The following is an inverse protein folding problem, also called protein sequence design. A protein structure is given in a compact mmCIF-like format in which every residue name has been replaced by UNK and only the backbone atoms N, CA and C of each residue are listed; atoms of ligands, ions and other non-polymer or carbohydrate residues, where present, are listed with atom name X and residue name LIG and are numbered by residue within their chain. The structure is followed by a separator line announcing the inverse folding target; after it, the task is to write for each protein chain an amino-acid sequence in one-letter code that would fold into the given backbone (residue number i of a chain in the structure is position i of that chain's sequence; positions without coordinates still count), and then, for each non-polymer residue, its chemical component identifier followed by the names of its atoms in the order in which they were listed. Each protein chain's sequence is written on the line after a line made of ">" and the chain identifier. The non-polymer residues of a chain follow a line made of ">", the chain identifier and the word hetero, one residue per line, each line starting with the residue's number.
data_IF_803548599627
#
_entry.id   IF_803548599627
#
_cell.length_a   1.000
_cell.length_b   1.000
_cell.length_c   1.000
_cell.angle_alpha   90.00
_cell.angle_beta   90.00
_cell.angle_gamma   90.00
#
_symmetry.space_group_name_H-M   'P 1'
#
loop_
_entity.id
_entity.type
_entity.pdbx_description
1 polymer ?
#
# COMPACT_ATOMS: atom_id res chain seq x y z
N UNK A 1 8.97 11.35 4.33
CA UNK A 1 7.19 11.81 3.73
C UNK A 1 7.05 13.19 3.73
N UNK A 2 6.36 13.83 2.91
CA UNK A 2 6.33 15.31 2.17
C UNK A 2 5.13 15.90 2.94
N UNK A 3 3.93 15.00 3.31
CA UNK A 3 3.24 14.83 4.02
C UNK A 3 3.15 14.67 5.65
N UNK A 4 2.94 15.57 6.99
CA UNK A 4 2.25 15.29 8.26
C UNK A 4 1.62 13.53 8.51
N UNK A 5 0.60 13.83 7.71
CA UNK A 5 -0.28 12.44 8.00
C UNK A 5 0.54 11.09 7.59
N UNK A 6 0.84 10.73 6.11
CA UNK A 6 1.96 9.75 5.62
C UNK A 6 2.80 9.87 7.01
N UNK A 7 3.79 10.92 7.35
CA UNK A 7 4.78 10.32 8.32
C UNK A 7 4.16 10.11 9.43
N UNK A 8 3.14 10.25 10.33
CA UNK A 8 2.45 9.76 11.18
C UNK A 8 1.96 7.86 10.96
N UNK A 9 1.54 7.68 9.54
CA UNK A 9 0.99 6.60 8.79
C UNK A 9 2.31 5.57 8.57
N UNK A 10 3.05 6.18 8.53
CA UNK A 10 4.57 5.17 8.38
C UNK A 10 4.92 4.97 9.64
N UNK A 11 5.10 5.68 10.72
CA UNK A 11 6.00 5.51 11.85
C UNK A 11 4.56 4.37 12.90
N UNK A 12 3.57 4.77 12.68
CA UNK A 12 2.57 4.32 13.71
C UNK A 12 2.65 2.11 13.23
N UNK A 13 3.21 1.99 11.60
CA UNK A 13 3.72 0.95 11.36
C UNK A 13 4.51 0.36 11.65
N UNK A 14 5.78 1.00 12.23
CA UNK A 14 7.30 1.01 12.95
C UNK A 14 6.52 0.67 14.43
N UNK A 15 6.26 2.04 15.05
CA UNK A 15 5.98 1.94 16.61
C UNK A 15 4.80 0.62 16.81
N UNK A 16 3.94 0.01 15.82
CA UNK A 16 2.94 -1.10 16.70
C UNK A 16 2.60 -2.00 15.72
N UNK A 17 2.55 -3.63 15.98
CA UNK A 17 2.70 -4.40 15.22
C UNK A 17 1.12 -4.26 14.53
N UNK A 18 0.68 -5.31 13.26
CA UNK A 18 -0.50 -5.00 12.57
C UNK A 18 -1.41 -5.38 13.43
N UNK A 19 -1.22 -6.74 14.87
CA UNK A 19 -2.25 -6.83 15.17
C UNK A 19 -2.81 -5.87 16.30
N UNK A 20 -1.86 -5.05 16.73
CA UNK A 20 -2.32 -3.97 17.75
C UNK A 20 -2.99 -2.78 16.81
N UNK A 21 -2.63 -2.33 16.01
CA UNK A 21 -2.99 -1.61 14.99
C UNK A 21 -4.97 -1.50 14.19
N UNK A 22 -5.11 -3.23 13.92
CA UNK A 22 -5.81 -3.52 14.31
C UNK A 22 -7.31 -3.61 15.48
N UNK A 23 -6.61 -3.94 16.68
CA UNK A 23 -7.47 -3.98 18.26
C UNK A 23 -8.04 -2.64 18.93
N UNK A 24 -6.58 -2.00 18.37
CA UNK A 24 -6.73 -0.43 19.36
C UNK A 24 -7.21 0.25 18.56
N UNK A 25 -7.51 1.66 19.23
CA UNK A 25 -8.21 2.73 18.94
C UNK A 25 -7.17 3.89 19.08
N UNK A 26 -7.20 5.19 18.63
CA UNK A 26 -6.12 5.97 18.63
C UNK A 26 -6.83 6.93 20.07
N UNK A 27 -5.85 7.40 21.08
CA UNK A 27 -6.22 7.94 22.48
C UNK A 27 -6.57 9.31 22.12
N UNK A 28 -7.48 9.74 22.54
CA UNK A 28 -8.42 9.57 23.97
C UNK A 28 -9.52 8.37 23.58
N UNK A 29 -9.76 8.51 22.42
CA UNK A 29 -10.96 7.71 21.92
C UNK A 29 -11.09 5.95 22.90
N UNK A 30 -11.65 5.84 23.64
CA UNK A 30 -12.12 4.61 24.41
C UNK A 30 -13.41 4.22 23.56
N UNK A 31 -13.06 3.13 22.82
CA UNK A 31 -14.25 2.91 21.23
C UNK A 31 -15.41 2.14 22.28
N UNK A 32 -16.45 2.13 22.02
CA UNK A 32 -17.54 1.46 22.86
C UNK A 32 -17.64 -0.21 22.89
N UNK A 33 -16.40 -0.65 21.97
CA UNK A 33 -16.54 -1.89 21.53
C UNK A 33 -15.37 -2.18 22.36
N UNK A 34 -14.95 -1.92 23.48
CA UNK A 34 -13.43 -2.35 24.45
C UNK A 34 -12.51 -2.32 23.76
N UNK A 35 -12.37 -1.67 22.71
CA UNK A 35 -10.78 -1.94 22.29
C UNK A 35 -10.01 -1.19 22.87
N UNK A 36 -8.58 -1.71 23.29
CA UNK A 36 -7.84 -0.96 24.23
C UNK A 36 -7.36 0.65 23.41
N UNK A 37 -7.01 1.37 23.97
CA UNK A 37 -6.40 2.39 23.19
C UNK A 37 -4.86 2.04 22.90
N UNK A 38 -4.12 2.72 21.95
CA UNK A 38 -2.86 2.63 21.76
C UNK A 38 -2.21 3.18 23.14
N UNK A 39 -0.99 2.23 22.83
CA UNK A 39 0.21 3.27 24.73
C UNK A 39 0.14 4.73 24.09
N UNK A 40 -0.57 5.14 25.02
CA UNK A 40 -0.57 6.41 25.02
C UNK A 40 1.18 7.72 25.15
N UNK A 41 1.93 6.76 25.70
CA UNK A 41 3.27 7.36 25.82
C UNK A 41 4.16 7.16 24.61
N UNK A 42 3.89 5.88 23.65
CA UNK A 42 3.95 5.83 22.55
C UNK A 42 3.58 6.63 21.27
N UNK A 43 2.32 6.73 21.84
CA UNK A 43 1.87 7.53 20.67
C UNK A 43 1.75 9.19 21.06
N UNK A 44 2.15 9.70 22.04
CA UNK A 44 2.52 11.12 22.03
C UNK A 44 4.21 11.49 21.79
N UNK A 45 4.99 10.38 21.74
CA UNK A 45 6.84 10.06 21.39
C UNK A 45 5.98 10.60 19.55
N UNK A 46 5.12 9.40 19.11
CA UNK A 46 4.99 9.82 17.66
C UNK A 46 4.55 11.54 17.21
N UNK A 47 2.85 11.97 18.10
CA UNK A 47 3.04 13.17 17.55
C UNK A 47 3.91 14.28 17.56
N UNK A 48 4.56 14.11 18.97
CA UNK A 48 6.19 14.85 18.91
C UNK A 48 7.27 15.03 17.86
N UNK A 49 7.00 13.97 17.28
CA UNK A 49 7.80 13.37 16.54
C UNK A 49 7.84 14.45 14.74
N UNK A 50 6.03 14.21 14.97
CA UNK A 50 5.59 14.90 13.77
C UNK A 50 5.80 16.32 13.75
N UNK A 51 5.43 16.72 15.17
CA UNK A 51 5.68 18.03 15.58
C UNK A 51 6.99 18.68 15.23
N UNK A 52 8.19 18.10 16.01
CA UNK A 52 9.55 18.32 15.24
C UNK A 52 9.97 18.71 13.60
N UNK A 53 9.57 17.18 13.19
CA UNK A 53 9.97 16.94 11.84
C UNK A 53 8.88 18.05 11.04
N UNK A 54 7.64 18.26 10.96
CA UNK A 54 7.51 19.31 10.36
C UNK A 54 6.82 20.87 10.78
N UNK A 55 7.93 21.07 11.84
CA UNK A 55 7.98 22.75 12.67
C UNK A 55 6.44 22.76 12.45
N UNK A 56 5.35 22.21 12.69
CA UNK A 56 3.54 22.20 13.25
C UNK A 56 3.95 22.89 14.40
N UNK A 57 2.98 23.56 14.66
CA UNK A 57 2.29 24.66 15.44
C UNK A 57 1.42 23.90 15.93
N UNK A 58 0.74 24.01 17.43
CA UNK A 58 0.05 23.57 18.11
C UNK A 58 -1.55 23.67 17.37
N UNK A 59 -1.87 24.56 16.72
CA UNK A 59 -3.15 24.00 15.89
C UNK A 59 -3.08 23.21 14.44
N UNK A 60 -2.06 23.31 13.96
CA UNK A 60 -1.82 22.47 12.62
C UNK A 60 -1.34 21.03 13.09
N UNK A 61 -0.73 20.66 14.37
CA UNK A 61 -0.38 19.38 15.16
C UNK A 61 -2.57 19.16 15.33
N UNK A 62 -2.95 20.09 15.70
CA UNK A 62 -4.34 19.40 15.79
C UNK A 62 -4.89 19.02 14.51
N UNK A 63 -4.71 19.55 13.69
CA UNK A 63 -5.39 19.48 12.13
C UNK A 63 -4.89 17.99 11.89
N UNK A 64 -3.65 17.76 12.07
CA UNK A 64 -2.92 16.53 12.03
C UNK A 64 -3.53 15.38 12.94
N UNK A 65 -3.56 15.69 14.31
CA UNK A 65 -4.12 14.69 14.77
C UNK A 65 -5.75 14.10 14.71
N UNK A 66 -6.81 15.37 14.35
CA UNK A 66 -8.03 15.31 13.97
C UNK A 66 -8.63 14.28 12.40
N UNK A 67 -7.09 14.48 11.25
CA UNK A 67 -6.87 14.16 10.40
C UNK A 67 -6.49 12.57 10.77
N UNK A 68 -5.74 12.38 11.29
CA UNK A 68 -5.44 10.88 11.76
C UNK A 68 -6.76 10.13 12.31
N UNK A 69 -7.46 11.12 13.21
CA UNK A 69 -8.77 10.60 14.28
C UNK A 69 -9.96 9.88 13.24
N UNK A 70 -10.31 10.60 11.66
CA UNK A 70 -10.86 10.35 10.51
C UNK A 70 -10.47 8.87 9.88
N UNK A 71 -9.25 8.78 9.77
CA UNK A 71 -8.89 7.35 9.27
C UNK A 71 -9.10 6.09 10.31
N UNK A 72 -10.15 4.89 9.58
CA UNK A 72 -10.47 3.76 10.22
C UNK A 72 -8.72 3.11 10.28
N UNK A 73 -8.50 2.77 11.47
CA UNK A 73 -7.06 2.14 11.78
C UNK A 73 -7.17 0.92 11.25
N UNK A 74 -8.02 0.20 10.94
CA UNK A 74 -8.27 -1.12 9.78
C UNK A 74 -8.07 -1.02 8.71
N UNK A 75 -8.12 0.29 8.03
CA UNK A 75 -8.30 0.15 6.78
C UNK A 75 -6.58 0.91 6.32
N UNK A 76 -6.25 1.05 7.35
CA UNK A 76 -4.46 0.98 7.27
C UNK A 76 -3.67 -0.41 6.80
N UNK A 77 -4.18 -1.41 7.28
CA UNK A 77 -3.78 -2.55 6.98
C UNK A 77 -4.11 -2.72 5.71
N UNK A 78 -5.26 -2.38 5.22
CA UNK A 78 -5.78 -2.58 4.13
C UNK A 78 -5.45 -1.82 2.90
N UNK A 79 -5.24 -0.65 3.08
CA UNK A 79 -4.81 -0.09 2.00
C UNK A 79 -2.95 -0.15 1.38
N UNK A 80 -2.64 -1.07 2.52
CA UNK A 80 -0.90 -1.49 1.99
C UNK A 80 -1.08 -2.76 1.66
N UNK A 81 -2.30 -3.58 1.70
CA UNK A 81 -1.92 -4.72 1.27
C UNK A 81 -2.90 -4.68 -0.09
N UNK A 82 -3.80 -4.08 -0.25
CA UNK A 82 -4.16 -3.10 -1.65
C UNK A 82 -2.86 -2.89 -2.31
N UNK A 83 -2.08 -1.65 -2.25
CA UNK A 83 -0.94 -1.44 -3.14
C UNK A 83 -0.23 -2.81 -3.29
N UNK A 84 0.29 -3.55 -2.21
CA UNK A 84 1.13 -4.45 -2.23
C UNK A 84 0.49 -5.51 -3.63
N UNK A 85 -0.70 -5.94 -3.09
CA UNK A 85 -1.54 -6.53 -4.56
C UNK A 85 -1.52 -5.88 -5.69
N UNK A 86 -1.61 -4.57 -5.70
CA UNK A 86 -1.59 -3.54 -7.32
C UNK A 86 0.07 -3.46 -7.75
N UNK A 87 1.01 -3.82 -6.88
CA UNK A 87 2.23 -3.91 -7.53
C UNK A 87 2.56 -4.98 -8.14
N UNK A 88 1.73 -6.43 -7.17
CA UNK A 88 2.06 -7.76 -7.42
C UNK A 88 1.66 -7.74 -9.00
N UNK A 89 0.20 -7.15 -8.97
CA UNK A 89 -0.47 -7.35 -10.18
C UNK A 89 0.65 -6.85 -11.78
N UNK A 90 0.50 -5.38 -11.14
CA UNK A 90 1.54 -4.75 -12.42
C UNK A 90 3.03 -5.86 -12.74
N UNK A 91 3.46 -6.26 -11.73
CA UNK A 91 4.90 -7.27 -12.23
C UNK A 91 4.20 -8.06 -12.89
N UNK A 92 3.21 -9.08 -12.21
CA UNK A 92 2.60 -9.94 -13.42
C UNK A 92 2.45 -9.24 -14.71
N UNK A 93 1.37 -8.75 -15.06
CA UNK A 93 1.02 -8.32 -16.33
C UNK A 93 2.36 -7.82 -17.15
N UNK A 94 3.47 -7.42 -16.52
CA UNK A 94 4.97 -6.93 -17.39
C UNK A 94 5.73 -8.27 -17.73
N UNK A 95 5.53 -9.57 -16.29
CA UNK A 95 5.98 -10.85 -17.31
C UNK A 95 5.06 -11.57 -18.19
N UNK A 96 3.93 -10.97 -18.12
CA UNK A 96 2.87 -11.88 -19.47
C UNK A 96 2.94 -11.35 -20.41
N UNK A 97 3.33 -9.60 -20.87
CA UNK A 97 3.65 -8.84 -21.69
C UNK A 97 5.10 -9.50 -22.47
N UNK A 98 5.87 -9.70 -21.31
CA UNK A 98 7.64 -9.83 -22.02
C UNK A 98 7.58 -11.14 -22.16
N UNK A 99 6.67 -12.55 -22.13
CA UNK A 99 6.46 -13.76 -22.11
C UNK A 99 5.55 -13.52 -24.15
N UNK A 100 4.41 -12.90 -23.78
CA UNK A 100 3.62 -13.12 -25.17
C UNK A 100 4.29 -12.18 -26.18
N UNK A 101 5.51 -11.06 -26.04
CA UNK A 101 6.45 -10.41 -26.98
C UNK A 101 6.83 -11.25 -27.40
N UNK A 102 7.71 -12.34 -27.02
CA UNK A 102 8.52 -13.83 -27.29
C UNK A 102 8.47 -14.36 -27.83
N UNK A 103 7.11 -15.11 -28.07
CA UNK A 103 5.95 -15.63 -28.51
C UNK A 103 6.19 -15.50 -30.27
N UNK A 104 5.43 -14.40 -29.46
CA UNK A 104 5.49 -13.61 -31.53
C UNK A 104 6.73 -13.33 -32.10
N UNK A 105 7.86 -12.87 -31.73
CA UNK A 105 9.12 -13.21 -32.64
C UNK A 105 9.44 -14.79 -32.79
N UNK A 106 9.44 -15.70 -32.31
CA UNK A 106 9.41 -16.82 -32.46
C UNK A 106 8.59 -17.55 -33.57
N UNK A 107 7.42 -16.88 -33.52
CA UNK A 107 6.21 -17.49 -34.58
C UNK A 107 6.58 -16.59 -35.94
N UNK A 108 7.08 -15.47 -36.12
CA UNK A 108 7.52 -14.77 -37.02
C UNK A 108 8.67 -14.99 -37.74
N UNK A 109 9.30 -15.72 -37.16
CA UNK A 109 11.01 -16.80 -37.73
C UNK A 109 10.49 -18.33 -38.38
N UNK A 110 9.40 -18.49 -38.64
CA UNK A 110 9.02 -20.01 -38.94
C UNK A 110 8.14 -20.09 -39.96
N UNK A 111 7.95 -18.96 -40.74
CA UNK A 111 7.88 -18.47 -42.07
C UNK A 111 9.13 -18.80 -43.14
N UNK A 112 9.53 -19.53 -43.76
CA UNK A 112 10.49 -19.65 -44.40
C UNK A 112 11.21 -21.03 -44.78
N UNK A 113 10.63 -21.71 -45.28
CA UNK A 113 10.83 -22.71 -46.36
C UNK A 113 9.78 -23.62 -46.46
N UNK A 114 9.56 -23.61 -47.95
CA UNK A 114 8.72 -24.61 -49.29
C UNK A 114 7.36 -25.41 -48.66
N UNK A 115 6.26 -24.25 -49.99
CA UNK A 115 5.62 -25.69 -50.12
C UNK A 115 4.61 -25.00 -51.35
N UNK A 116 5.38 -24.56 -52.07
CA UNK A 116 4.37 -24.74 -53.77
C UNK A 116 4.65 -26.33 -54.39
N UNK A 117 4.33 -27.17 -53.72
CA UNK A 117 3.55 -28.33 -53.87
C UNK A 117 1.70 -28.58 -54.10
N UNK A 118 1.09 -28.44 -54.81
CA UNK A 118 -0.45 -28.40 -55.47
C UNK A 118 -0.90 -29.75 -54.74
N UNK A 119 -1.83 -29.49 -53.95
CA UNK A 119 -3.18 -31.02 -53.53
C UNK A 119 -4.16 -30.78 -53.96
N UNK A 120 -4.98 -31.51 -54.48
CA UNK A 120 -5.95 -31.80 -55.30
C UNK A 120 -7.24 -31.87 -54.27
N UNK A 121 -8.10 -31.32 -53.55
CA UNK A 121 -9.58 -31.66 -52.52
C UNK A 121 -10.35 -32.54 -53.68
N UNK A 122 -10.28 -34.16 -53.20
CA UNK A 122 -11.56 -35.02 -53.12
C UNK A 122 -11.70 -35.43 -51.92
#
# INVERSE_FOLDING_TARGET
>A
AKDPIDFCRKTLKLLYSEEELKNSTLPPKRDYLRREALDERRFAILLEAVRIKFRLDSNRMQDVYNDLLKVKLGNFLYEERRRATRRRLRAQERVLKQNTFQFNQDDDQRSSDDDDEEEEIL
#
